data_IF_683364175578
#
_entry.id   IF_683364175578
#
_cell.length_a   1.000
_cell.length_b   1.000
_cell.length_c   1.000
_cell.angle_alpha   90.00
_cell.angle_beta   90.00
_cell.angle_gamma   90.00
#
_symmetry.space_group_name_H-M   'P 1'
#
loop_
_entity.id
_entity.type
_entity.pdbx_description
1 polymer ?
#
# COMPACT_ATOMS: atom_id res chain seq x y z
N UNK A 1 -15.70 -2.58 0.01
CA UNK A 1 -14.43 -3.52 -1.04
C UNK A 1 -14.98 -3.92 -1.88
N UNK A 2 -16.09 -4.52 -2.02
CA UNK A 2 -16.51 -5.26 -3.56
C UNK A 2 -16.49 -4.29 -4.49
N UNK A 3 -16.59 -3.30 -4.05
CA UNK A 3 -16.14 -1.84 -5.23
C UNK A 3 -14.59 -1.90 -5.98
N UNK A 4 -13.93 -2.03 -4.14
CA UNK A 4 -12.40 -2.05 -4.72
C UNK A 4 -11.98 -3.36 -4.94
N UNK A 5 -12.39 -4.55 -5.74
CA UNK A 5 -11.99 -5.66 -5.90
C UNK A 5 -11.50 -6.71 -5.08
N UNK A 6 -11.67 -6.56 -3.82
CA UNK A 6 -10.84 -7.01 -3.03
C UNK A 6 -11.63 -7.67 -1.51
N UNK A 7 -12.60 -7.83 -1.90
CA UNK A 7 -13.95 -8.63 -0.85
C UNK A 7 -13.89 -9.80 -0.76
N UNK A 8 -12.81 -10.64 -1.02
CA UNK A 8 -12.87 -12.04 -1.37
C UNK A 8 -11.35 -12.27 -0.33
N UNK A 9 -10.42 -10.79 -0.17
CA UNK A 9 -9.21 -11.96 0.63
C UNK A 9 -9.33 -11.71 2.41
N UNK A 10 -8.56 -12.17 2.55
CA UNK A 10 -7.96 -11.67 4.02
C UNK A 10 -6.76 -10.04 4.23
N UNK A 11 -7.06 -9.40 4.65
CA UNK A 11 -6.22 -8.22 4.62
C UNK A 11 -5.24 -8.93 6.02
N UNK A 12 -3.99 -8.21 5.65
CA UNK A 12 -2.72 -7.89 6.34
C UNK A 12 -2.73 -6.52 6.32
N UNK A 13 -2.62 -5.64 7.14
CA UNK A 13 -1.75 -4.33 7.03
C UNK A 13 -0.57 -3.99 7.05
N UNK A 14 0.46 -3.44 6.58
CA UNK A 14 1.64 -3.11 6.60
C UNK A 14 2.09 -1.84 6.76
N UNK A 15 2.67 -1.39 7.20
CA UNK A 15 3.55 0.07 7.86
C UNK A 15 3.46 0.68 6.01
N UNK A 16 3.63 2.01 6.17
CA UNK A 16 4.04 2.73 4.78
C UNK A 16 5.65 2.58 3.98
N UNK A 17 5.68 1.69 3.90
CA UNK A 17 7.24 1.29 3.32
C UNK A 17 7.02 0.71 2.14
N UNK A 18 7.71 0.44 1.00
CA UNK A 18 7.81 0.64 -0.07
C UNK A 18 9.17 -0.09 -0.46
N UNK A 19 9.22 -1.39 -0.70
CA UNK A 19 10.77 -2.31 -1.41
C UNK A 19 11.22 -1.52 -2.37
N UNK A 20 12.29 -1.62 -2.59
CA UNK A 20 13.32 -1.16 -3.96
C UNK A 20 12.84 -1.11 -5.36
N UNK A 21 12.19 -3.33 -5.22
CA UNK A 21 11.86 -3.58 -6.40
C UNK A 21 10.44 -3.32 -6.62
N UNK A 22 9.67 -2.89 -6.26
CA UNK A 22 8.28 -2.66 -6.02
C UNK A 22 7.91 -2.34 -7.31
N UNK A 23 7.14 -2.92 -8.24
CA UNK A 23 6.27 -2.20 -9.51
C UNK A 23 5.01 -2.26 -9.47
N UNK A 24 4.38 -0.90 -9.44
CA UNK A 24 3.32 -1.31 -9.93
C UNK A 24 2.65 -1.74 -10.75
N UNK A 25 1.57 -3.02 -10.87
CA UNK A 25 0.45 -3.04 -12.04
C UNK A 25 -1.04 -2.92 -12.01
N UNK A 26 -0.98 -2.94 -13.13
CA UNK A 26 -2.50 -2.42 -13.29
C UNK A 26 -3.47 -3.38 -12.59
N UNK A 27 -4.59 -3.63 -11.96
CA UNK A 27 -5.57 -4.30 -11.27
C UNK A 27 -5.94 -5.31 -12.31
N UNK A 28 -5.90 -5.19 -13.84
CA UNK A 28 -5.93 -6.00 -14.45
C UNK A 28 -5.17 -7.44 -14.65
N UNK A 29 -3.75 -6.81 -14.83
CA UNK A 29 -2.55 -7.99 -14.36
C UNK A 29 -2.68 -8.98 -13.09
N UNK A 30 -2.52 -7.65 -11.96
CA UNK A 30 -3.03 -8.30 -10.58
C UNK A 30 -4.01 -9.09 -10.28
N UNK A 31 -5.19 -9.43 -11.12
CA UNK A 31 -5.98 -10.38 -10.85
C UNK A 31 -5.83 -11.67 -11.03
N UNK A 32 -4.42 -11.88 -11.63
CA UNK A 32 -4.22 -13.27 -12.44
C UNK A 32 -3.61 -13.87 -10.83
N UNK A 33 -3.24 -13.08 -9.99
CA UNK A 33 -3.32 -13.63 -8.41
C UNK A 33 -4.31 -13.84 -7.69
N UNK A 34 -5.23 -13.66 -7.87
CA UNK A 34 -6.71 -13.32 -7.13
C UNK A 34 -7.38 -14.54 -6.90
N UNK A 35 -7.04 -14.89 -5.41
CA UNK A 35 -7.99 -16.32 -5.16
C UNK A 35 -8.62 -16.13 -3.74
N UNK A 36 -9.72 -16.56 -3.67
CA UNK A 36 -10.73 -16.27 -2.43
C UNK A 36 -10.05 -17.11 -1.42
N UNK A 37 -10.22 -16.42 -0.40
CA UNK A 37 -9.64 -16.47 1.33
C UNK A 37 -7.97 -16.24 1.34
N UNK A 38 -7.27 -15.97 -0.10
CA UNK A 38 -6.34 -15.36 -0.37
C UNK A 38 -5.85 -14.40 1.24
N UNK A 39 -4.33 -14.51 1.97
CA UNK A 39 -4.30 -13.20 2.37
C UNK A 39 -3.53 -12.23 1.26
N UNK A 40 -4.07 -11.05 1.43
CA UNK A 40 -3.59 -9.42 0.76
C UNK A 40 -3.02 -8.72 1.89
N UNK A 41 -1.67 -8.48 1.29
CA UNK A 41 -0.70 -7.44 2.00
C UNK A 41 -0.60 -6.44 1.57
N UNK A 42 -1.14 -5.19 2.31
CA UNK A 42 -1.78 -4.27 1.85
C UNK A 42 -1.65 -2.64 2.91
N UNK A 43 -0.80 -1.69 2.35
CA UNK A 43 -0.73 -0.36 2.75
C UNK A 43 -2.40 0.29 2.70
N UNK A 44 -3.58 0.34 3.81
CA UNK A 44 -4.96 0.67 3.54
C UNK A 44 -5.47 1.47 4.23
N UNK A 45 -5.97 2.36 3.69
CA UNK A 45 -7.10 3.88 4.00
C UNK A 45 -8.36 3.09 4.24
N UNK A 46 -8.88 3.16 5.52
CA UNK A 46 -10.55 3.10 4.99
C UNK A 46 -10.78 4.49 6.05
N UNK A 47 -12.11 4.81 5.43
CA UNK A 47 -12.81 5.77 6.00
C UNK A 47 -14.73 5.77 5.88
N UNK A 48 -15.11 5.72 6.99
CA UNK A 48 -16.75 5.56 7.42
C UNK A 48 -17.25 6.56 7.84
N UNK A 49 -18.47 6.24 7.59
CA UNK A 49 -19.53 7.63 8.08
C UNK A 49 -21.12 6.58 8.03
N UNK A 50 -22.09 7.77 8.34
CA UNK A 50 -23.00 7.84 8.68
C UNK A 50 -23.80 8.64 7.41
N UNK A 51 -25.29 8.05 6.71
CA UNK A 51 -25.74 8.88 6.14
C UNK A 51 -25.69 10.49 5.96
N UNK A 52 -25.32 10.92 4.67
CA UNK A 52 -25.49 11.99 4.45
C UNK A 52 -23.33 12.76 4.84
N UNK A 53 -22.66 12.09 5.37
CA UNK A 53 -21.20 11.86 5.43
C UNK A 53 -20.94 11.91 4.15
N UNK A 54 -19.71 12.88 3.46
CA UNK A 54 -18.81 12.68 3.12
C UNK A 54 -17.87 11.88 3.72
N UNK A 55 -17.39 10.76 2.85
CA UNK A 55 -16.36 9.91 3.29
C UNK A 55 -15.10 9.63 1.94
N UNK A 56 -14.08 9.88 2.82
CA UNK A 56 -12.87 9.89 1.81
C UNK A 56 -11.61 9.28 2.08
N UNK A 57 -11.25 8.71 1.66
CA UNK A 57 -10.30 7.29 1.92
C UNK A 57 -8.93 7.10 0.50
N UNK A 58 -8.10 7.72 0.96
CA UNK A 58 -6.64 8.21 -0.04
C UNK A 58 -5.35 7.16 0.10
N UNK A 59 -4.42 6.89 -0.49
CA UNK A 59 -3.41 6.55 -0.22
C UNK A 59 -2.45 7.12 -1.59
N UNK A 60 -1.46 7.58 -0.98
CA UNK A 60 -0.22 8.74 -1.66
C UNK A 60 0.78 7.73 -1.79
N UNK A 61 2.08 7.61 -2.63
CA UNK A 61 2.78 6.61 -2.72
C UNK A 61 3.80 7.17 -3.68
N UNK A 62 5.48 7.38 -3.03
CA UNK A 62 6.43 7.69 -4.04
C UNK A 62 7.49 6.57 -3.80
N UNK A 63 8.66 6.80 -4.97
CA UNK A 63 9.55 5.80 -4.56
C UNK A 63 10.98 7.29 -4.48
N UNK A 64 12.04 7.21 -3.43
CA UNK A 64 12.89 7.63 -3.57
C UNK A 64 14.10 6.97 -4.16
N UNK A 65 14.98 7.99 -5.14
CA UNK A 65 16.08 7.56 -5.43
C UNK A 65 17.55 7.93 -5.24
N UNK A 66 18.57 7.50 -5.17
CA UNK A 66 20.25 7.73 -4.96
C UNK A 66 20.55 8.37 -6.11
N UNK A 67 20.66 9.81 -5.96
CA UNK A 67 21.29 10.50 -7.06
C UNK A 67 22.89 10.22 -7.26
N UNK A 68 23.72 9.77 -5.97
CA UNK A 68 25.14 9.50 -6.29
C UNK A 68 25.06 8.01 -7.33
N UNK A 69 23.95 6.75 -6.86
CA UNK A 69 24.01 5.84 -7.31
C UNK A 69 22.98 6.03 -8.81
N UNK A 70 23.75 6.87 -9.42
CA UNK A 70 22.98 7.09 -11.01
C UNK A 70 21.44 7.75 -11.17
N UNK A 71 20.52 7.83 -9.70
CA UNK A 71 19.07 8.00 -9.82
C UNK A 71 18.05 6.41 -9.39
N UNK A 72 18.72 5.71 -9.42
CA UNK A 72 18.39 4.58 -8.71
C UNK A 72 17.41 4.31 -7.52
N UNK A 73 16.61 3.55 -7.67
CA UNK A 73 15.56 3.50 -6.77
C UNK A 73 15.95 2.74 -5.34
N UNK A 74 16.11 3.48 -3.92
CA UNK A 74 16.59 2.78 -2.79
C UNK A 74 15.03 2.11 -1.98
N UNK A 75 14.08 2.33 -2.23
CA UNK A 75 13.09 2.11 -2.16
C UNK A 75 11.84 2.95 -1.92
N UNK A 76 10.64 3.22 -0.81
CA UNK A 76 9.69 4.20 -1.58
C UNK A 76 8.58 4.25 0.37
N UNK A 77 7.85 5.09 -0.07
CA UNK A 77 6.95 5.67 0.92
C UNK A 77 5.74 5.65 0.74
N UNK A 78 4.82 5.32 1.01
CA UNK A 78 3.37 5.17 1.16
C UNK A 78 2.52 6.59 2.50
N UNK A 79 1.82 7.27 2.00
CA UNK A 79 0.77 8.05 3.41
C UNK A 79 -0.69 7.90 2.94
N UNK A 80 -1.59 7.68 3.82
CA UNK A 80 -3.07 7.23 3.93
C UNK A 80 -3.70 8.60 4.20
N UNK A 81 -4.65 8.44 3.63
CA UNK A 81 -5.52 10.51 4.03
C UNK A 81 -6.63 9.35 4.48
N UNK A 82 -7.63 9.94 5.96
CA UNK A 82 -8.81 9.52 6.18
C UNK A 82 -9.37 10.85 6.42
N UNK A 83 -10.37 11.02 5.63
CA UNK A 83 -11.46 12.01 6.25
C UNK A 83 -12.52 12.90 5.31
N UNK A 84 -13.41 13.69 5.38
CA UNK A 84 -14.24 14.34 5.15
C UNK A 84 -13.97 14.85 4.02
N UNK A 85 -13.25 15.60 3.20
CA UNK A 85 -12.43 16.20 2.25
C UNK A 85 -12.77 15.89 0.95
N UNK A 86 -12.99 16.98 0.35
CA UNK A 86 -13.28 16.38 -1.40
C UNK A 86 -12.14 15.25 -2.06
N UNK A 87 -11.90 14.80 -3.09
CA UNK A 87 -10.99 14.62 -3.25
C UNK A 87 -9.61 15.65 -3.86
N UNK A 88 -9.40 16.54 -4.46
CA UNK A 88 -8.86 17.24 -4.49
C UNK A 88 -7.88 17.83 -3.33
N UNK A 89 -8.76 18.00 -2.37
CA UNK A 89 -7.96 18.52 -0.72
C UNK A 89 -7.10 17.30 -0.25
N UNK A 90 -7.93 15.81 -0.67
CA UNK A 90 -6.99 14.64 0.24
C UNK A 90 -5.76 14.11 -0.50
N UNK A 91 -5.68 14.80 -2.05
CA UNK A 91 -4.78 14.37 -2.79
C UNK A 91 -3.62 15.69 -2.36
N UNK A 92 -3.97 16.96 -2.01
CA UNK A 92 -2.92 18.02 -1.34
C UNK A 92 -2.78 17.22 -0.29
N UNK A 93 -3.29 17.35 0.30
CA UNK A 93 -3.06 16.25 2.07
C UNK A 93 -1.86 15.12 1.75
N UNK A 94 -2.32 14.22 0.87
CA UNK A 94 -0.84 13.05 0.78
C UNK A 94 0.22 13.45 -0.01
N UNK A 95 0.09 14.97 -1.29
CA UNK A 95 1.00 15.05 -1.96
C UNK A 95 2.20 16.34 -0.84
N UNK A 96 1.24 16.61 0.29
CA UNK A 96 2.43 17.61 1.18
C UNK A 96 2.54 16.78 2.05
N UNK A 97 2.12 15.46 2.49
CA UNK A 97 2.90 14.44 3.13
C UNK A 97 3.47 13.65 3.26
N UNK A 98 3.90 13.45 1.67
CA UNK A 98 5.14 12.82 0.88
C UNK A 98 6.34 13.40 1.16
N UNK A 99 5.90 14.76 0.55
CA UNK A 99 6.88 16.06 0.89
C UNK A 99 7.96 16.15 2.13
N UNK A 100 6.98 16.38 3.40
CA UNK A 100 7.29 16.18 4.45
C UNK A 100 7.93 15.23 4.88
N UNK A 101 7.09 13.96 4.44
CA UNK A 101 8.38 12.47 5.07
C UNK A 101 9.84 12.52 4.18
N UNK A 102 9.53 12.82 2.82
CA UNK A 102 10.99 12.96 2.37
C UNK A 102 12.01 14.14 2.83
N UNK A 103 11.37 15.31 3.28
CA UNK A 103 12.29 16.18 3.67
C UNK A 103 12.60 16.17 5.29
N UNK A 104 12.04 15.28 6.06
CA UNK A 104 12.69 14.56 7.41
C UNK A 104 13.73 13.66 6.99
N UNK A 105 14.26 12.48 6.18
CA UNK A 105 14.21 11.54 6.26
C UNK A 105 15.31 11.82 5.10
N UNK A 106 15.38 12.52 3.88
CA UNK A 106 16.51 12.65 3.08
C UNK A 106 17.11 13.85 2.85
N UNK A 107 18.10 13.67 2.26
CA UNK A 107 19.09 15.23 2.29
C UNK A 107 18.58 15.10 0.90
N UNK A 108 17.98 16.70 -0.03
CA UNK A 108 17.75 16.93 -0.56
C UNK A 108 18.78 16.97 -2.60
N UNK A 109 20.02 16.72 -1.32
CA UNK A 109 21.17 17.08 -2.34
C UNK A 109 21.67 15.73 -2.97
N UNK A 110 22.50 14.81 -2.35
CA UNK A 110 21.64 13.05 -2.91
C UNK A 110 20.55 12.17 -3.11
N UNK A 111 19.65 12.98 -2.60
CA UNK A 111 18.48 12.45 -3.22
C UNK A 111 17.28 13.06 -3.64
N UNK A 112 16.36 12.12 -4.68
CA UNK A 112 15.51 12.52 -5.13
C UNK A 112 14.20 11.99 -5.30
N UNK A 113 13.16 12.63 -5.60
CA UNK A 113 11.40 12.28 -5.09
C UNK A 113 11.10 11.49 -6.37
N UNK A 114 10.60 10.57 -6.91
CA UNK A 114 10.20 9.58 -8.37
C UNK A 114 8.63 10.52 -8.30
N UNK A 115 7.89 9.86 -9.15
CA UNK A 115 6.97 10.08 -9.75
C UNK A 115 6.05 9.88 -7.94
N UNK A 116 5.48 11.27 -8.03
CA UNK A 116 4.15 10.92 -6.85
C UNK A 116 2.66 10.06 -7.56
N UNK A 117 2.50 9.08 -7.03
CA UNK A 117 0.39 8.56 -7.68
C UNK A 117 -0.39 8.53 -6.23
N UNK A 118 -1.19 9.06 -6.75
CA UNK A 118 -2.37 9.02 -5.54
C UNK A 118 -3.42 8.04 -6.15
N UNK A 119 -4.19 6.94 -5.09
CA UNK A 119 -5.48 6.09 -5.48
C UNK A 119 -6.39 7.25 -4.32
N UNK A 120 -7.49 7.54 -4.77
CA UNK A 120 -8.49 8.00 -3.62
C UNK A 120 -9.90 7.55 -3.89
N UNK A 121 -10.49 7.49 -2.94
CA UNK A 121 -12.20 7.33 -3.46
C UNK A 121 -12.44 7.87 -2.23
N UNK A 122 -13.85 9.07 -3.19
CA UNK A 122 -14.69 10.05 -2.07
C UNK A 122 -16.01 9.75 -3.05
N UNK A 123 -17.03 9.94 -1.51
CA UNK A 123 -18.78 9.78 -1.90
C UNK A 123 -19.00 10.17 -0.41
N UNK A 124 -20.48 10.25 -0.65
CA UNK A 124 -21.79 11.08 0.12
C UNK A 124 -22.29 9.60 0.09
N UNK A 125 -22.33 9.24 1.68
CA UNK A 125 -22.64 8.44 2.25
C UNK A 125 -24.75 8.42 1.88
N UNK A 126 -25.03 7.36 0.89
CA UNK A 126 -26.35 7.40 0.95
C UNK A 126 -27.35 6.58 2.10
N UNK A 127 -26.82 5.31 2.23
CA UNK A 127 -27.43 4.67 2.80
C UNK A 127 -27.30 4.91 4.92
N UNK A 128 -27.78 4.38 5.59
CA UNK A 128 -26.91 4.48 7.12
C UNK A 128 -26.26 4.37 7.35
N UNK A 129 -25.04 3.51 6.34
CA UNK A 129 -24.09 3.75 6.76
C UNK A 129 -23.32 3.58 5.22
N UNK A 130 -21.30 4.11 5.08
CA UNK A 130 -20.96 3.89 3.96
C UNK A 130 -19.27 3.62 4.35
N UNK A 131 -18.56 3.12 3.45
CA UNK A 131 -16.67 3.49 3.61
C UNK A 131 -16.54 3.54 2.22
N UNK A 132 -15.31 4.47 2.49
CA UNK A 132 -14.47 4.36 1.19
C UNK A 132 -13.17 3.50 1.76
N UNK A 133 -12.75 2.90 0.75
CA UNK A 133 -11.39 2.46 1.24
C UNK A 133 -10.64 2.64 -0.19
N UNK A 134 -9.10 3.09 -0.23
CA UNK A 134 -8.17 3.17 -1.28
C UNK A 134 -6.92 2.23 -0.29
N UNK A 135 -5.95 1.47 -1.24
CA UNK A 135 -4.99 0.85 -0.24
C UNK A 135 -4.04 0.38 -1.91
N UNK A 136 -2.86 0.27 -1.07
CA UNK A 136 -1.44 -0.38 -2.30
C UNK A 136 -1.46 -1.70 -1.78
N UNK A 137 -1.56 -2.89 -2.62
CA UNK A 137 -1.66 -4.04 -2.46
C UNK A 137 -0.53 -4.99 -3.00
N UNK A 138 0.17 -5.64 -2.05
CA UNK A 138 1.15 -6.85 -2.73
C UNK A 138 0.43 -8.04 -3.45
N UNK A 139 1.26 -8.30 -4.35
CA UNK A 139 0.52 -9.54 -5.15
C UNK A 139 1.52 -10.50 -5.40
N UNK A 140 2.78 -9.91 -5.35
CA UNK A 140 4.07 -11.00 -5.76
C UNK A 140 5.45 -10.71 -4.37
N UNK A 141 5.73 -11.56 -4.45
CA UNK A 141 6.86 -11.88 -3.49
C UNK A 141 8.22 -12.06 -3.82
N UNK A 142 9.49 -11.27 -3.35
CA UNK A 142 11.13 -11.76 -3.68
C UNK A 142 11.01 -13.15 -2.45
N UNK A 143 11.16 -14.08 -2.74
CA UNK A 143 11.74 -15.01 -1.50
C UNK A 143 12.78 -15.56 -1.50
N UNK A 144 13.40 -16.03 -0.71
CA UNK A 144 14.84 -17.08 -0.54
C UNK A 144 14.37 -18.50 -1.01
N UNK A 145 15.60 -18.89 -1.95
CA UNK A 145 15.05 -20.30 -2.26
C UNK A 145 16.40 -20.87 -1.44
N UNK A 146 15.83 -21.87 -0.32
CA UNK A 146 16.54 -23.00 0.75
C UNK A 146 16.83 -23.75 -0.67
N UNK A 147 18.23 -23.98 -0.67
CA UNK A 147 18.93 -25.26 -1.65
C UNK A 147 18.75 -26.28 -0.17
N UNK A 148 18.54 -27.07 -0.73
CA UNK A 148 18.30 -28.69 -0.17
C UNK A 148 19.46 -29.24 0.28
N UNK A 149 20.18 -28.55 1.06
CA UNK A 149 21.87 -29.89 1.41
C UNK A 149 21.97 -29.70 2.34
N UNK A 150 20.89 -30.43 2.88
CA UNK A 150 20.52 -31.04 4.32
C UNK A 150 20.32 -32.78 3.83
N UNK A 151 21.09 -33.29 3.39
CA UNK A 151 21.40 -35.24 3.25
C UNK A 151 21.36 -35.29 5.02
N UNK A 152 20.38 -35.74 5.46
CA UNK A 152 20.59 -36.09 7.03
C UNK A 152 19.96 -35.30 8.32
N UNK A 153 18.81 -35.26 8.57
CA UNK A 153 18.72 -34.99 9.93
C UNK A 153 17.02 -35.02 10.10
N UNK A 154 15.98 -36.29 10.54
CA UNK A 154 14.76 -36.01 11.13
C UNK A 154 14.75 -34.92 12.06
N UNK A 155 13.83 -33.91 11.58
CA UNK A 155 13.15 -33.35 13.20
C UNK A 155 11.49 -32.88 12.56
N UNK A 156 10.69 -33.67 13.52
CA UNK A 156 9.65 -33.14 13.37
C UNK A 156 8.85 -31.93 14.46
N UNK A 157 7.89 -30.93 14.14
CA UNK A 157 6.78 -30.02 15.20
C UNK A 157 7.75 -28.94 15.41
N UNK A 158 6.98 -28.12 15.14
CA UNK A 158 5.97 -27.21 16.17
C UNK A 158 5.21 -26.21 15.41
N UNK A 159 4.14 -26.62 16.33
CA UNK A 159 2.71 -25.31 15.96
C UNK A 159 2.72 -24.68 16.55
N UNK A 160 2.49 -23.60 16.01
CA UNK A 160 2.52 -21.95 16.96
C UNK A 160 1.53 -21.38 16.95
N UNK A 161 0.70 -21.88 17.95
CA UNK A 161 -0.61 -20.93 18.48
C UNK A 161 0.02 -19.44 19.00
N UNK A 162 -0.97 -18.31 18.39
CA UNK A 162 -0.79 -17.24 19.60
C UNK A 162 -1.91 -16.66 19.00
#
# INVERSE_FOLDING_TARGET
MEDAGIHNFNLVTYTSILPREAEEISFTKAQRYFHHGAVLECILSEQHGGRGDRITAGVGRMMVCDKDEGGRPMGGFAVEYEGHAMEDVAEQQLDWALDELFARRFDSDSHSKGEKRFAIRSGVVHQAFGTAIAGICFVDYIVPILSTDLAGGSREQATAVM
#
